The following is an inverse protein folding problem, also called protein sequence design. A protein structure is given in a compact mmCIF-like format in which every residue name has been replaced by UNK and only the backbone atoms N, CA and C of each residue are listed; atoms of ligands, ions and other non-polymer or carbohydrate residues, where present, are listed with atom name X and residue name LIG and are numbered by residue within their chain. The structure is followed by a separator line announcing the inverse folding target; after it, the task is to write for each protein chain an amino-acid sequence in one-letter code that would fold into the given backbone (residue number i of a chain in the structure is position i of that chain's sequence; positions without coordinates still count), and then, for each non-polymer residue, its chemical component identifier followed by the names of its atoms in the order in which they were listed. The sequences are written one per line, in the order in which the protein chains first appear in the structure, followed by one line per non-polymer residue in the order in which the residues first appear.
data_IF_273741943767
#
_entry.id   IF_273741943767
#
_cell.length_a   1.000
_cell.length_b   1.000
_cell.length_c   1.000
_cell.angle_alpha   90.00
_cell.angle_beta   90.00
_cell.angle_gamma   90.00
#
_symmetry.space_group_name_H-M   'P 1'
#
loop_
_entity.id
_entity.type
_entity.pdbx_description
1 polymer ?
#
# COMPACT_ATOMS: atom_id res chain seq x y z
N UNK A 1 28.40 -18.78 -26.82
CA UNK A 1 28.17 -19.27 -25.76
C UNK A 1 27.45 -17.61 -24.96
N UNK A 2 26.18 -17.76 -24.26
CA UNK A 2 25.79 -16.38 -23.76
C UNK A 2 26.55 -16.58 -22.05
N UNK A 3 27.13 -15.38 -21.56
CA UNK A 3 27.76 -15.06 -20.53
C UNK A 3 27.12 -15.32 -18.84
N UNK A 4 26.69 -15.87 -18.09
CA UNK A 4 25.80 -15.97 -16.93
C UNK A 4 25.82 -14.83 -16.94
N UNK A 5 24.54 -14.24 -16.01
CA UNK A 5 24.18 -13.30 -15.27
C UNK A 5 24.60 -12.94 -14.29
N UNK A 6 25.48 -11.84 -13.88
CA UNK A 6 25.88 -11.38 -12.78
C UNK A 6 25.46 -11.66 -11.14
N UNK A 7 23.86 -11.12 -11.34
CA UNK A 7 22.93 -11.08 -10.05
C UNK A 7 22.71 -12.58 -9.75
N UNK A 8 22.79 -13.60 -10.57
CA UNK A 8 22.37 -15.02 -11.02
C UNK A 8 23.18 -15.87 -10.20
N UNK A 9 24.47 -15.60 -10.29
CA UNK A 9 25.52 -16.33 -10.08
C UNK A 9 26.04 -15.31 -8.64
N UNK A 10 25.97 -14.38 -8.33
CA UNK A 10 25.57 -13.53 -6.67
C UNK A 10 24.98 -14.50 -5.72
N UNK A 11 24.17 -14.90 -6.13
CA UNK A 11 22.48 -15.19 -5.70
C UNK A 11 22.99 -16.68 -5.22
N UNK A 12 23.85 -17.32 -6.21
CA UNK A 12 24.26 -18.51 -6.13
C UNK A 12 25.11 -19.22 -5.31
N UNK A 13 26.49 -18.00 -5.24
CA UNK A 13 27.82 -18.28 -5.13
C UNK A 13 27.29 -18.08 -3.16
N UNK A 14 26.54 -17.07 -2.79
CA UNK A 14 25.81 -16.46 -1.14
C UNK A 14 25.28 -18.07 -0.87
N UNK A 15 24.51 -18.32 -1.31
CA UNK A 15 23.80 -19.28 -1.02
C UNK A 15 24.70 -20.89 -0.77
N UNK A 16 25.61 -21.40 -2.52
CA UNK A 16 26.45 -21.88 -1.65
C UNK A 16 27.56 -22.05 -0.63
N UNK A 17 27.84 -20.47 0.07
CA UNK A 17 28.68 -20.01 1.42
C UNK A 17 27.78 -20.12 2.51
N UNK A 18 26.44 -20.57 2.83
CA UNK A 18 25.57 -20.60 3.72
C UNK A 18 25.18 -19.42 4.03
N UNK A 19 25.41 -18.13 3.44
CA UNK A 19 25.58 -16.36 3.80
C UNK A 19 23.91 -16.10 3.94
N UNK A 20 23.69 -15.55 4.61
CA UNK A 20 21.84 -14.87 4.90
C UNK A 20 22.62 -13.50 3.93
N UNK A 21 21.51 -13.01 3.49
CA UNK A 21 21.69 -11.37 2.86
C UNK A 21 21.69 -10.81 3.34
N UNK A 22 21.06 -10.70 4.58
CA UNK A 22 22.04 -9.34 5.38
C UNK A 22 23.34 -9.83 6.50
N UNK A 23 23.43 -11.22 6.61
CA UNK A 23 24.83 -10.73 6.53
C UNK A 23 26.26 -10.57 5.97
N UNK A 24 25.60 -10.88 3.70
CA UNK A 24 26.63 -10.95 2.96
C UNK A 24 26.59 -9.11 2.47
N UNK A 25 25.06 -8.57 2.76
CA UNK A 25 25.08 -6.96 2.99
C UNK A 25 25.64 -6.25 3.75
N UNK A 26 26.22 -6.61 5.03
CA UNK A 26 26.96 -5.98 6.09
C UNK A 26 28.41 -6.60 5.70
N UNK A 27 29.15 -7.27 5.27
CA UNK A 27 30.33 -7.47 5.15
C UNK A 27 30.59 -7.11 4.19
N UNK A 28 29.52 -6.40 2.70
CA UNK A 28 29.96 -5.66 1.46
C UNK A 28 29.55 -3.86 2.40
N UNK A 29 29.29 -3.71 2.98
CA UNK A 29 29.31 -2.14 4.05
C UNK A 29 27.92 -1.76 3.07
N UNK A 30 26.91 -2.45 2.62
CA UNK A 30 25.56 -1.91 2.17
C UNK A 30 24.90 -2.36 2.67
N UNK A 31 23.03 -2.01 2.72
CA UNK A 31 22.10 -2.38 3.51
C UNK A 31 21.43 -3.60 2.67
N UNK A 32 20.73 -4.34 3.35
CA UNK A 32 20.42 -5.83 3.17
C UNK A 32 19.37 -5.60 2.18
N UNK A 33 18.41 -4.57 2.09
CA UNK A 33 17.46 -3.99 0.94
C UNK A 33 18.29 -3.31 -0.36
N UNK A 34 19.77 -3.31 -0.26
CA UNK A 34 20.66 -2.94 -1.81
C UNK A 34 20.89 -4.08 -2.21
N UNK A 35 21.38 -5.32 -1.02
CA UNK A 35 21.45 -6.49 -1.17
C UNK A 35 20.52 -7.32 -2.36
N UNK A 36 19.27 -7.12 -1.76
CA UNK A 36 17.92 -8.12 -2.41
C UNK A 36 17.75 -7.46 -3.81
N UNK A 37 18.29 -5.85 -3.77
CA UNK A 37 17.79 -5.48 -5.43
C UNK A 37 18.93 -5.93 -6.33
N UNK A 38 20.27 -6.42 -5.90
CA UNK A 38 21.19 -6.28 -6.57
C UNK A 38 20.78 -8.07 -7.03
N UNK A 39 20.57 -8.96 -5.94
CA UNK A 39 20.05 -10.00 -6.25
C UNK A 39 18.94 -10.62 -7.54
N UNK A 40 18.04 -9.66 -7.11
CA UNK A 40 16.97 -9.58 -8.33
C UNK A 40 17.55 -8.78 -9.54
N UNK A 41 18.41 -8.60 -9.96
CA UNK A 41 18.81 -7.68 -11.16
C UNK A 41 18.00 -6.40 -11.21
N UNK A 42 17.07 -5.69 -10.01
CA UNK A 42 16.79 -4.82 -10.06
C UNK A 42 17.40 -3.46 -10.10
N UNK A 43 18.59 -3.65 -9.29
CA UNK A 43 19.65 -2.60 -9.74
C UNK A 43 20.73 -3.30 -10.23
N UNK A 44 21.75 -2.35 -10.91
CA UNK A 44 23.28 -2.55 -11.20
C UNK A 44 24.28 -2.52 -9.97
N UNK A 45 25.42 -3.19 -9.92
CA UNK A 45 26.03 -3.04 -8.93
C UNK A 45 27.08 -1.60 -9.58
N UNK A 46 27.75 -0.66 -8.42
CA UNK A 46 28.52 0.14 -8.86
C UNK A 46 29.89 -0.52 -9.23
N UNK A 47 30.86 -0.08 -9.82
CA UNK A 47 32.48 -0.69 -9.55
C UNK A 47 32.77 -1.31 -8.47
N UNK A 48 32.74 -0.09 -7.45
CA UNK A 48 33.22 -0.25 -6.15
C UNK A 48 32.24 -1.61 -5.23
N UNK A 49 30.82 -1.68 -5.64
CA UNK A 49 30.46 -2.45 -5.11
C UNK A 49 30.62 -4.22 -5.81
N UNK A 50 30.88 -3.93 -7.26
CA UNK A 50 31.69 -5.28 -7.79
C UNK A 50 32.46 -5.59 -6.85
N UNK A 51 33.36 -5.13 -7.24
CA UNK A 51 35.10 -5.59 -6.47
C UNK A 51 34.43 -5.86 -4.83
N UNK A 52 34.34 -5.18 -4.34
CA UNK A 52 33.57 -6.17 -3.13
C UNK A 52 32.70 -7.05 -3.00
N UNK A 53 31.77 -7.30 -4.00
CA UNK A 53 31.00 -8.46 -3.91
C UNK A 53 31.66 -9.57 -4.62
N UNK A 54 32.98 -9.20 -5.82
CA UNK A 54 33.54 -10.28 -6.21
C UNK A 54 34.42 -11.00 -5.50
N UNK A 55 35.20 -9.72 -4.71
CA UNK A 55 36.23 -10.47 -3.48
C UNK A 55 35.47 -11.56 -2.23
N UNK A 56 34.01 -10.58 -1.74
CA UNK A 56 33.38 -11.98 -1.07
C UNK A 56 32.52 -12.87 -1.15
N UNK A 57 32.68 -12.76 -2.36
CA UNK A 57 32.38 -14.02 -2.99
C UNK A 57 33.05 -14.82 -4.43
N UNK A 58 33.90 -14.35 -4.04
CA UNK A 58 35.19 -14.99 -4.81
C UNK A 58 34.88 -15.61 -6.31
N UNK A 59 34.27 -14.13 -7.06
CA UNK A 59 33.49 -14.38 -8.02
C UNK A 59 35.03 -13.34 -8.98
N UNK A 60 35.02 -13.70 -10.48
CA UNK A 60 35.81 -12.97 -11.48
C UNK A 60 34.80 -11.91 -12.04
N UNK A 61 34.44 -10.66 -11.95
CA UNK A 61 33.40 -10.26 -12.70
C UNK A 61 33.53 -9.90 -14.26
N UNK A 62 34.66 -10.06 -15.12
CA UNK A 62 34.75 -10.60 -16.52
C UNK A 62 33.90 -11.86 -16.81
N UNK A 63 34.06 -12.57 -16.27
CA UNK A 63 32.93 -14.07 -16.50
C UNK A 63 31.95 -13.81 -16.40
N UNK A 64 30.75 -12.89 -16.25
CA UNK A 64 29.73 -12.69 -16.25
C UNK A 64 28.91 -11.29 -17.08
N UNK A 65 27.87 -11.34 -17.29
CA UNK A 65 27.11 -10.08 -17.54
C UNK A 65 26.73 -9.66 -16.35
N UNK A 66 26.77 -7.97 -16.39
CA UNK A 66 26.31 -7.19 -15.74
C UNK A 66 25.03 -6.53 -16.76
N UNK A 67 23.73 -6.77 -17.02
CA UNK A 67 22.58 -6.70 -17.52
C UNK A 67 22.48 -5.66 -17.18
N UNK A 68 22.46 -4.22 -17.86
CA UNK A 68 21.70 -2.79 -17.83
C UNK A 68 20.34 -2.92 -17.56
N UNK A 69 20.44 -2.09 -16.23
CA UNK A 69 18.89 -1.64 -15.52
C UNK A 69 17.95 -1.55 -16.59
N UNK A 70 18.51 -0.64 -17.47
CA UNK A 70 17.38 -0.50 -18.37
C UNK A 70 16.89 -1.53 -19.58
N UNK A 71 17.36 -2.51 -19.58
CA UNK A 71 17.42 -3.69 -20.21
C UNK A 71 16.54 -4.60 -19.73
N UNK A 72 16.88 -4.69 -18.28
CA UNK A 72 15.87 -5.41 -17.58
C UNK A 72 14.29 -4.50 -17.47
N UNK A 73 14.67 -3.22 -17.32
CA UNK A 73 13.26 -2.68 -17.32
C UNK A 73 12.38 -2.54 -18.34
N UNK A 74 13.41 -2.26 -19.28
CA UNK A 74 12.21 -2.72 -20.60
C UNK A 74 11.78 -3.93 -20.89
N UNK A 75 12.73 -5.29 -20.37
CA UNK A 75 11.90 -6.58 -20.36
C UNK A 75 10.69 -6.82 -19.66
N UNK A 76 10.86 -5.88 -18.33
CA UNK A 76 9.59 -6.08 -17.72
C UNK A 76 8.15 -4.94 -18.05
N UNK A 77 8.62 -3.61 -18.14
CA UNK A 77 7.91 -2.86 -19.24
C UNK A 77 7.05 -3.34 -20.35
N UNK A 78 8.03 -3.71 -21.30
CA UNK A 78 7.29 -5.04 -22.30
C UNK A 78 6.15 -5.82 -21.72
N UNK A 79 6.81 -6.34 -20.96
CA UNK A 79 6.32 -7.89 -20.49
C UNK A 79 4.64 -7.34 -19.58
N UNK A 80 4.57 -6.10 -18.68
CA UNK A 80 3.76 -5.13 -18.30
C UNK A 80 2.50 -5.08 -20.14
N UNK A 81 3.46 -4.15 -20.47
CA UNK A 81 2.09 -3.76 -21.82
C UNK A 81 1.42 -4.92 -22.25
N UNK A 82 1.57 -6.47 -22.28
CA UNK A 82 1.24 -7.52 -22.89
C UNK A 82 0.35 -8.35 -21.89
N UNK A 83 0.69 -8.03 -20.01
CA UNK A 83 -0.69 -8.21 -19.47
C UNK A 83 -1.95 -7.49 -19.50
N UNK A 84 -3.35 -8.26 -19.62
CA UNK A 84 -4.30 -7.16 -19.58
C UNK A 84 -4.48 -6.48 -18.61
N UNK A 85 -4.78 -5.39 -18.65
CA UNK A 85 -4.88 -4.39 -17.67
C UNK A 85 -5.88 -4.87 -16.22
N UNK A 86 -5.09 -4.76 -15.09
CA UNK A 86 -6.43 -5.62 -14.03
C UNK A 86 -7.45 -4.99 -13.94
N UNK A 87 -8.58 -6.09 -13.42
CA UNK A 87 -9.60 -5.79 -13.91
C UNK A 87 -10.31 -4.47 -12.47
N UNK A 88 -11.02 -3.84 -12.51
CA UNK A 88 -11.54 -2.94 -11.54
C UNK A 88 -12.34 -3.46 -10.54
N UNK A 89 -11.77 -4.01 -9.24
CA UNK A 89 -12.55 -4.04 -8.40
C UNK A 89 -13.48 -2.86 -7.25
N UNK A 90 -14.99 -3.18 -7.10
CA UNK A 90 -15.28 -2.35 -6.06
C UNK A 90 -15.78 -3.53 -5.14
N UNK A 91 -15.66 -2.94 -3.79
CA UNK A 91 -16.22 -3.64 -3.00
C UNK A 91 -17.44 -3.88 -2.31
N UNK A 92 -18.01 -4.46 -2.01
CA UNK A 92 -19.32 -4.79 -1.74
C UNK A 92 -19.88 -3.66 -0.95
N UNK A 93 -21.04 -2.74 -0.94
CA UNK A 93 -21.89 -1.87 -0.04
C UNK A 93 -22.91 -2.46 0.27
N UNK A 94 -23.15 -2.71 1.43
CA UNK A 94 -24.99 -2.69 1.93
C UNK A 94 -25.58 -1.44 1.18
N UNK A 95 -25.48 -0.37 1.42
CA UNK A 95 -25.71 0.89 1.45
C UNK A 95 -24.66 1.89 0.53
N UNK A 96 -25.61 2.73 -0.51
CA UNK A 96 -24.54 3.82 -1.37
C UNK A 96 -23.67 4.81 -0.18
N UNK A 97 -22.67 4.90 -0.67
CA UNK A 97 -21.73 5.86 0.11
C UNK A 97 -22.44 7.35 0.61
N UNK A 98 -23.06 7.54 -0.74
CA UNK A 98 -23.93 9.40 -0.07
C UNK A 98 -24.36 8.64 1.24
N UNK A 99 -25.08 7.81 1.82
CA UNK A 99 -26.00 7.88 3.08
C UNK A 99 -25.49 7.77 4.18
N UNK A 100 -23.47 7.67 4.02
CA UNK A 100 -22.35 7.35 5.45
C UNK A 100 -22.18 9.18 4.74
N UNK A 101 -22.21 9.84 3.88
CA UNK A 101 -21.85 11.41 4.04
C UNK A 101 -22.63 11.90 4.53
N UNK A 102 -23.93 11.58 4.20
CA UNK A 102 -25.01 12.48 4.61
C UNK A 102 -25.04 11.58 6.43
N UNK A 103 -24.68 10.93 6.76
CA UNK A 103 -25.16 10.22 8.14
C UNK A 103 -23.91 11.12 9.19
N UNK A 104 -22.54 11.35 8.22
CA UNK A 104 -21.14 12.40 8.77
C UNK A 104 -21.79 13.59 9.05
N UNK A 105 -22.71 14.13 8.20
CA UNK A 105 -23.22 15.62 8.00
C UNK A 105 -23.93 16.02 9.00
N UNK A 106 -25.06 14.77 9.23
CA UNK A 106 -25.69 15.28 10.48
C UNK A 106 -25.32 14.98 11.85
N UNK A 107 -24.24 14.27 11.99
CA UNK A 107 -23.58 13.94 13.58
C UNK A 107 -22.50 14.96 13.38
N UNK A 108 -21.63 15.22 12.64
CA UNK A 108 -20.87 16.56 12.76
C UNK A 108 -21.15 17.43 11.94
N UNK A 109 -22.09 18.36 11.33
CA UNK A 109 -22.09 19.35 10.82
C UNK A 109 -21.44 20.44 10.42
N UNK A 110 -20.84 20.89 11.54
CA UNK A 110 -19.96 22.10 11.92
C UNK A 110 -18.04 21.75 11.30
N UNK A 111 -17.85 20.36 11.38
CA UNK A 111 -16.56 19.77 10.60
C UNK A 111 -16.85 19.38 8.88
N UNK A 112 -18.09 18.58 9.05
CA UNK A 112 -17.96 18.38 7.98
C UNK A 112 -18.38 19.13 6.79
N UNK A 113 -18.99 20.10 6.89
CA UNK A 113 -19.85 21.18 5.88
C UNK A 113 -18.68 21.85 5.44
N UNK A 114 -17.50 22.26 6.46
CA UNK A 114 -16.26 23.15 6.24
C UNK A 114 -14.90 21.99 5.26
N UNK A 115 -15.09 21.12 5.75
CA UNK A 115 -14.19 19.96 5.17
C UNK A 115 -14.59 19.65 3.53
N UNK A 116 -15.72 19.59 3.57
CA UNK A 116 -16.36 19.29 1.75
C UNK A 116 -16.07 20.81 1.46
N UNK A 117 -16.26 21.45 1.80
CA UNK A 117 -16.53 23.16 1.03
C UNK A 117 -14.63 23.06 0.58
N UNK A 118 -14.18 22.95 1.17
CA UNK A 118 -12.06 22.46 0.85
C UNK A 118 -12.23 22.14 -0.10
N UNK A 119 -12.43 20.61 0.02
CA UNK A 119 -12.60 19.56 -0.71
C UNK A 119 -12.98 20.05 -2.55
N UNK A 120 -14.15 20.52 -2.48
CA UNK A 120 -14.72 21.40 -3.50
C UNK A 120 -14.34 22.30 -4.13
N UNK A 121 -13.28 22.40 -3.47
CA UNK A 121 -12.25 23.92 -4.20
C UNK A 121 -11.18 23.43 -4.68
N UNK A 122 -10.46 22.09 -4.14
CA UNK A 122 -9.92 21.29 -5.41
C UNK A 122 -9.44 21.55 -6.99
N UNK A 123 -8.47 21.18 -7.66
CA UNK A 123 -9.15 21.57 -8.91
C UNK A 123 -9.20 19.99 -9.62
N UNK A 124 -8.69 18.97 -8.99
CA UNK A 124 -9.30 17.37 -9.12
C UNK A 124 -10.89 16.93 -8.81
N UNK A 125 -11.41 18.36 -8.41
CA UNK A 125 -12.79 18.04 -7.85
C UNK A 125 -13.44 16.81 -8.37
N UNK A 126 -13.72 16.61 -9.62
CA UNK A 126 -14.28 15.92 -10.27
C UNK A 126 -13.84 14.42 -10.31
N UNK A 127 -12.71 13.93 -10.17
CA UNK A 127 -12.34 13.01 -9.63
C UNK A 127 -12.25 12.47 -8.53
N UNK A 128 -12.75 13.57 -7.20
CA UNK A 128 -13.29 13.17 -5.70
C UNK A 128 -14.23 12.68 -5.65
N UNK A 129 -14.78 13.64 -6.40
CA UNK A 129 -16.51 13.31 -6.55
C UNK A 129 -16.87 12.16 -6.78
N UNK A 130 -16.63 11.38 -8.30
CA UNK A 130 -16.15 10.16 -9.11
C UNK A 130 -16.12 9.18 -7.77
N UNK A 131 -14.71 9.33 -7.00
CA UNK A 131 -14.16 8.30 -6.02
C UNK A 131 -15.04 7.76 -4.59
N UNK A 132 -15.70 9.36 -4.32
CA UNK A 132 -16.80 9.39 -2.95
C UNK A 132 -17.88 8.39 -3.47
N UNK A 133 -18.00 8.58 -4.48
CA UNK A 133 -19.20 7.85 -5.00
C UNK A 133 -19.35 6.57 -5.28
N UNK A 134 -18.40 6.14 -5.30
CA UNK A 134 -18.13 4.49 -5.27
C UNK A 134 -17.08 3.69 -4.66
N UNK A 135 -16.63 4.42 -3.50
CA UNK A 135 -16.00 4.13 -2.34
C UNK A 135 -16.89 3.41 -0.99
N UNK A 136 -16.67 2.26 -1.05
CA UNK A 136 -16.89 1.13 -0.25
C UNK A 136 -16.81 2.13 1.36
N UNK A 137 -17.79 1.90 2.03
CA UNK A 137 -17.79 2.66 3.39
C UNK A 137 -18.89 2.32 4.44
N UNK A 138 -18.79 1.54 5.56
CA UNK A 138 -19.61 0.96 6.60
C UNK A 138 -20.53 1.58 7.74
N UNK A 139 -19.62 2.95 7.57
CA UNK A 139 -19.28 4.23 8.61
C UNK A 139 -19.59 5.58 8.17
N UNK A 140 -20.64 6.05 9.11
CA UNK A 140 -20.43 8.20 9.06
C UNK A 140 -18.98 8.35 9.31
N UNK A 141 -17.95 7.55 10.53
CA UNK A 141 -16.35 7.75 10.67
C UNK A 141 -16.23 7.38 9.53
N UNK A 142 -15.80 6.29 8.89
CA UNK A 142 -14.92 6.44 8.09
C UNK A 142 -15.26 7.18 6.83
N UNK A 143 -16.35 7.50 6.03
CA UNK A 143 -16.72 8.70 5.34
C UNK A 143 -16.33 10.30 5.94
N UNK A 144 -16.38 10.32 7.24
CA UNK A 144 -15.36 11.61 8.17
C UNK A 144 -13.89 11.34 7.60
N UNK A 145 -12.95 10.43 7.68
CA UNK A 145 -11.34 10.05 7.77
C UNK A 145 -11.61 10.04 5.89
N UNK A 146 -12.27 9.91 5.28
CA UNK A 146 -12.39 9.99 4.00
C UNK A 146 -12.06 11.63 3.57
N UNK A 147 -12.88 12.19 4.17
CA UNK A 147 -13.05 13.94 3.91
C UNK A 147 -11.66 14.63 4.98
N UNK A 148 -10.93 14.11 5.55
CA UNK A 148 -9.99 14.30 6.60
C UNK A 148 -8.67 14.19 5.41
N UNK A 149 -8.98 12.96 4.81
CA UNK A 149 -8.08 12.80 4.30
C UNK A 149 -8.01 14.00 2.59
N UNK A 150 -8.37 13.70 2.53
CA UNK A 150 -8.80 14.33 1.14
C UNK A 150 -8.55 16.48 1.62
N UNK A 151 -9.00 16.40 2.77
CA UNK A 151 -9.04 18.09 2.84
C UNK A 151 -7.23 18.37 2.69
N UNK A 152 -6.50 17.17 3.23
CA UNK A 152 -5.03 17.38 3.59
C UNK A 152 -4.05 16.90 2.11
N UNK A 153 -5.19 17.12 1.43
CA UNK A 153 -4.62 16.57 0.01
C UNK A 153 -4.57 15.48 -0.86
N UNK A 154 -4.87 14.06 0.34
CA UNK A 154 -5.05 13.18 -0.32
C UNK A 154 -5.38 13.12 -2.37
N UNK A 155 -4.88 12.02 -3.03
CA UNK A 155 -5.46 11.91 -4.50
C UNK A 155 -5.75 10.60 -4.30
N UNK A 156 -7.23 10.94 -5.15
CA UNK A 156 -7.85 9.38 -5.73
C UNK A 156 -7.02 8.60 -6.63
N UNK A 157 -6.65 7.16 -6.30
CA UNK A 157 -6.15 6.12 -7.67
C UNK A 157 -6.68 5.39 -7.62
N UNK A 158 -6.24 4.58 -9.13
CA UNK A 158 -6.46 3.50 -8.87
C UNK A 158 -5.58 2.28 -9.00
N UNK A 159 -5.09 1.54 -8.30
CA UNK A 159 -3.99 0.50 -7.84
C UNK A 159 -4.61 -0.77 -6.96
N UNK A 160 -3.51 -1.93 -7.72
CA UNK A 160 -3.73 -3.30 -7.41
C UNK A 160 -2.93 -3.17 -5.37
N UNK A 161 -3.20 -3.44 -4.18
CA UNK A 161 -2.75 -3.53 -3.33
C UNK A 161 -1.87 -4.38 -3.45
N UNK A 162 -1.50 -5.59 -4.02
CA UNK A 162 -0.62 -6.05 -4.74
C UNK A 162 1.10 -5.72 -5.44
N UNK A 163 0.85 -4.85 -6.36
CA UNK A 163 1.78 -4.00 -6.62
C UNK A 163 2.25 -3.08 -5.86
N UNK A 164 1.66 -2.96 -4.78
CA UNK A 164 2.69 -1.98 -3.40
C UNK A 164 3.58 -2.90 -2.54
N UNK A 165 2.86 -4.15 -2.41
CA UNK A 165 3.68 -5.23 -1.70
C UNK A 165 3.17 -6.49 -1.17
N UNK A 166 3.82 -7.77 -0.81
CA UNK A 166 3.27 -8.51 -0.28
C UNK A 166 2.58 -8.36 0.60
N UNK A 167 0.95 -9.02 0.61
CA UNK A 167 0.27 -9.03 1.75
C UNK A 167 0.56 -10.57 2.47
N UNK A 168 0.27 -10.72 3.93
CA UNK A 168 0.30 -11.73 4.34
C UNK A 168 -0.98 -12.59 4.66
N UNK A 169 -1.91 -12.01 4.16
CA UNK A 169 -3.18 -12.90 3.85
C UNK A 169 -3.72 -12.19 2.48
N UNK A 170 -4.27 -12.99 1.55
CA UNK A 170 -5.32 -12.82 0.04
C UNK A 170 -6.46 -12.00 0.81
N UNK A 171 -6.19 -10.61 -0.24
CA UNK A 171 -7.46 -10.12 -0.13
C UNK A 171 -8.33 -10.64 -1.02
N UNK A 172 -9.69 -11.21 -0.57
CA UNK A 172 -10.83 -11.51 -1.03
C UNK A 172 -12.18 -10.33 -1.53
N UNK A 173 -12.94 -11.22 -2.52
CA UNK A 173 -14.47 -10.98 -2.41
C UNK A 173 -15.06 -11.83 -1.35
N UNK A 174 -15.56 -10.89 -0.70
CA UNK A 174 -16.74 -12.02 0.49
C UNK A 174 -17.83 -12.33 -0.64
N UNK A 175 -18.34 -12.24 -1.63
CA UNK A 175 -19.33 -12.68 -2.08
C UNK A 175 -19.33 -14.16 -2.87
N UNK A 176 -17.90 -14.48 -3.30
CA UNK A 176 -17.67 -15.37 -3.86
C UNK A 176 -16.35 -15.86 -3.44
N UNK A 177 -15.65 -15.51 -2.74
CA UNK A 177 -13.79 -16.03 -2.06
C UNK A 177 -13.20 -15.82 -3.13
N UNK A 178 -13.49 -15.09 -4.11
CA UNK A 178 -12.12 -14.96 -5.13
C UNK A 178 -11.21 -13.75 -4.61
N UNK A 179 -10.08 -14.18 -5.27
CA UNK A 179 -9.02 -13.46 -4.89
C UNK A 179 -8.79 -11.99 -5.22
N UNK A 180 -8.95 -10.82 -5.00
CA UNK A 180 -9.19 -9.65 -5.34
C UNK A 180 -8.00 -8.62 -5.42
N UNK A 181 -6.83 -9.01 -4.48
CA UNK A 181 -5.86 -8.43 -4.04
C UNK A 181 -4.96 -8.09 -5.11
N UNK A 182 -5.16 -8.53 -6.67
CA UNK A 182 -3.84 -8.51 -8.30
C UNK A 182 -5.19 -7.37 -8.79
N UNK A 183 -6.27 -6.99 -8.24
CA UNK A 183 -7.31 -6.13 -9.09
C UNK A 183 -7.39 -5.23 -8.99
N UNK A 184 -7.40 -3.85 -9.57
CA UNK A 184 -7.24 -2.28 -9.13
C UNK A 184 -8.31 -1.83 -8.15
N UNK A 185 -8.02 -1.56 -7.07
CA UNK A 185 -9.08 -1.08 -6.13
C UNK A 185 -8.94 0.56 -6.20
N UNK A 186 -10.38 1.20 -5.77
CA UNK A 186 -10.25 2.42 -5.58
C UNK A 186 -8.99 3.04 -3.87
N UNK A 187 -8.39 3.67 -4.02
CA UNK A 187 -7.03 4.22 -3.29
C UNK A 187 -7.65 5.98 -2.97
N UNK A 188 -7.10 5.91 -1.66
CA UNK A 188 -6.36 7.76 -1.64
C UNK A 188 -5.04 7.45 -1.24
N UNK A 189 -3.99 8.23 -2.27
CA UNK A 189 -2.39 8.52 -1.75
C UNK A 189 -2.53 9.61 -1.42
N UNK A 190 -1.86 9.69 -0.16
CA UNK A 190 -1.26 10.76 0.44
C UNK A 190 0.04 10.88 0.80
N UNK A 191 1.10 11.74 -0.02
CA UNK A 191 2.39 11.58 -0.37
C UNK A 191 3.14 10.37 -0.54
N UNK A 192 3.73 8.86 0.52
CA UNK A 192 3.90 7.77 0.21
C UNK A 192 3.08 7.19 0.56
N UNK A 193 2.11 7.60 0.94
CA UNK A 193 0.86 6.28 1.86
C UNK A 193 0.07 6.30 0.97
N UNK A 194 -0.34 5.05 1.02
CA UNK A 194 -2.00 4.06 0.61
C UNK A 194 -2.72 3.97 1.59
N UNK A 195 -4.15 4.07 1.29
CA UNK A 195 -5.31 3.90 2.15
C UNK A 195 -6.26 3.09 0.71
N UNK A 196 -6.51 1.91 1.38
CA UNK A 196 -7.69 0.78 0.93
C UNK A 196 -8.53 0.62 1.63
N UNK A 197 -10.24 1.16 1.39
CA UNK A 197 -11.16 1.16 2.23
C UNK A 197 -12.05 -0.39 2.34
N UNK A 198 -12.20 -0.88 3.72
CA UNK A 198 -13.24 -1.66 3.51
C UNK A 198 -13.02 -3.40 2.49
N UNK A 199 -11.49 -3.32 2.81
CA UNK A 199 -11.01 -4.93 1.85
C UNK A 199 -11.35 -5.73 2.83
N UNK A 200 -11.64 -7.02 2.79
CA UNK A 200 -11.84 -8.00 3.22
C UNK A 200 -10.22 -9.05 2.64
N UNK A 201 -10.47 -9.90 3.77
CA UNK A 201 -9.28 -10.85 4.16
C UNK A 201 -9.73 -12.60 4.37
N UNK A 202 -8.78 -13.15 3.58
CA UNK A 202 -9.00 -14.52 4.14
C UNK A 202 -8.27 -14.91 4.98
N UNK A 203 -9.24 -15.30 6.02
CA UNK A 203 -8.38 -16.01 7.27
C UNK A 203 -9.41 -17.33 7.72
N UNK A 204 -9.07 -17.54 8.83
CA UNK A 204 -10.15 -18.52 9.71
C UNK A 204 -11.74 -18.53 9.71
N UNK A 205 -11.82 -17.14 9.46
CA UNK A 205 -13.01 -16.33 8.73
C UNK A 205 -12.58 -15.26 8.09
N UNK A 206 -13.83 -14.63 7.17
CA UNK A 206 -13.76 -13.67 7.07
C UNK A 206 -13.39 -12.21 7.35
N UNK A 207 -12.36 -11.70 7.52
CA UNK A 207 -12.13 -10.43 8.25
C UNK A 207 -12.00 -9.30 7.65
N UNK A 208 -12.94 -8.56 7.25
CA UNK A 208 -13.01 -7.36 6.56
C UNK A 208 -12.24 -5.81 7.65
N UNK A 209 -11.68 -4.85 6.99
CA UNK A 209 -10.66 -4.19 7.95
C UNK A 209 -11.41 -2.56 6.77
N UNK A 210 -11.60 -1.97 8.11
CA UNK A 210 -11.91 -0.56 7.95
C UNK A 210 -11.13 0.42 6.20
N UNK A 211 -9.53 0.14 6.95
CA UNK A 211 -8.89 0.73 6.03
C UNK A 211 -7.36 0.13 6.45
N UNK A 212 -7.04 -0.57 5.20
CA UNK A 212 -5.44 -1.19 5.16
C UNK A 212 -5.05 0.02 4.57
N UNK A 213 -3.68 0.38 5.32
CA UNK A 213 -2.40 1.18 4.50
C UNK A 213 -1.25 0.94 4.45
N UNK A 214 -1.17 1.30 3.31
CA UNK A 214 0.18 1.04 3.09
C UNK A 214 1.08 2.26 3.03
N UNK A 215 2.39 2.01 3.95
CA UNK A 215 3.11 3.37 4.11
C UNK A 215 4.68 3.00 3.79
N UNK A 216 5.73 2.38 4.90
CA UNK A 216 6.70 1.51 4.45
C UNK A 216 6.42 0.32 5.16
N UNK A 217 5.36 0.02 5.82
CA UNK A 217 4.99 -1.12 5.79
C UNK A 217 3.53 -1.50 5.77
N UNK A 218 2.81 -2.91 5.88
CA UNK A 218 1.46 -2.88 5.62
C UNK A 218 0.81 -2.92 7.20
N UNK A 219 -0.59 -2.21 7.38
CA UNK A 219 -0.83 -1.89 8.58
C UNK A 219 -2.12 -1.72 8.09
N UNK A 220 -3.04 -2.05 9.51
CA UNK A 220 -4.77 -1.61 9.51
C UNK A 220 -4.61 -0.69 10.63
N UNK A 221 -5.72 0.13 9.70
CA UNK A 221 -6.57 1.09 10.73
C UNK A 221 -7.83 0.60 10.89
N UNK A 222 -8.48 0.90 12.08
CA UNK A 222 -9.88 0.65 12.51
C UNK A 222 -10.21 1.33 13.29
N UNK A 223 -11.67 2.36 12.95
CA UNK A 223 -12.20 3.23 13.03
C UNK A 223 -13.37 3.00 14.26
N UNK A 224 -12.79 3.47 15.26
CA UNK A 224 -13.99 3.21 16.44
C UNK A 224 -14.53 4.37 16.77
N UNK A 225 -16.01 4.26 16.57
CA UNK A 225 -17.29 4.90 17.12
C UNK A 225 -17.80 4.56 18.20
N UNK A 226 -18.44 5.42 18.94
CA UNK A 226 -19.06 5.37 20.09
C UNK A 226 -19.91 3.90 20.43
N UNK A 227 -19.39 3.02 21.24
CA UNK A 227 -20.45 1.55 21.46
C UNK A 227 -19.57 0.29 20.47
N UNK A 228 -18.45 0.41 20.15
CA UNK A 228 -17.52 -0.71 19.67
C UNK A 228 -17.14 -1.39 20.39
N UNK A 229 -17.55 -2.75 20.31
CA UNK A 229 -16.96 -3.65 20.97
C UNK A 229 -15.89 -4.26 20.76
N UNK A 230 -14.83 -4.18 22.02
CA UNK A 230 -13.58 -4.78 22.20
C UNK A 230 -13.48 -6.20 22.09
N UNK A 231 -13.96 -6.91 22.44
CA UNK A 231 -14.63 -7.61 22.40
C UNK A 231 -14.28 -8.69 21.39
N UNK A 232 -14.60 -8.61 19.89
CA UNK A 232 -14.01 -9.13 18.68
C UNK A 232 -12.59 -8.61 18.52
N UNK A 233 -12.15 -7.53 18.65
CA UNK A 233 -10.70 -7.45 18.11
C UNK A 233 -9.70 -8.20 18.29
N UNK A 234 -10.07 -9.15 19.57
CA UNK A 234 -8.82 -10.72 19.68
C UNK A 234 -8.90 -11.16 18.24
N UNK A 235 -9.66 -11.42 17.41
CA UNK A 235 -9.68 -12.11 15.97
C UNK A 235 -8.68 -11.31 15.21
N UNK A 236 -8.61 -10.51 15.45
CA UNK A 236 -7.44 -9.43 14.03
C UNK A 236 -5.58 -10.24 14.21
N UNK A 237 -5.43 -10.64 14.94
CA UNK A 237 -4.11 -11.64 14.47
C UNK A 237 -4.12 -12.47 13.84
N UNK A 238 -5.10 -12.94 13.16
CA UNK A 238 -4.76 -13.71 12.18
C UNK A 238 -4.12 -12.98 10.46
N UNK A 239 -4.66 -11.58 10.56
CA UNK A 239 -4.51 -10.90 9.37
C UNK A 239 -2.58 -10.67 9.38
N UNK A 240 -1.81 -10.97 10.78
CA UNK A 240 -0.36 -10.85 11.10
C UNK A 240 0.04 -9.49 10.01
N UNK A 241 -1.10 -8.07 10.56
CA UNK A 241 -0.79 -7.03 10.26
C UNK A 241 -1.03 -6.11 11.48
N UNK A 242 -0.10 -5.11 11.94
CA UNK A 242 -0.17 -4.29 12.93
C UNK A 242 -1.39 -3.68 12.84
N UNK A 243 -2.21 -3.55 14.40
CA UNK A 243 -3.35 -2.64 13.97
C UNK A 243 -3.72 -1.66 14.23
N UNK A 244 -3.52 -0.18 14.34
CA UNK A 244 -3.86 1.17 15.14
C UNK A 244 -5.21 0.99 14.61
N UNK A 245 -5.95 1.58 16.42
CA UNK A 245 -7.08 2.12 16.62
C UNK A 245 -7.26 3.50 16.15
N UNK A 246 -7.78 4.16 15.51
CA UNK A 246 -8.39 5.47 15.22
C UNK A 246 -9.93 5.37 15.95
N UNK A 247 -9.66 6.28 17.38
CA UNK A 247 -11.06 6.79 17.58
C UNK A 247 -12.12 8.16 17.27
N UNK A 248 -13.09 8.03 17.39
CA UNK A 248 -14.02 9.45 17.19
C UNK A 248 -13.17 10.41 17.32
N UNK A 249 -12.85 10.78 18.73
CA UNK A 249 -12.32 11.62 19.65
C UNK A 249 -11.09 12.23 18.69
N UNK A 250 -10.02 11.43 18.15
CA UNK A 250 -8.87 11.69 17.81
C UNK A 250 -8.99 12.27 16.34
N UNK A 251 -9.80 11.54 15.20
CA UNK A 251 -10.73 11.87 14.37
C UNK A 251 -11.54 13.29 14.28
N UNK A 252 -12.23 13.58 14.99
CA UNK A 252 -12.66 14.86 15.36
C UNK A 252 -11.49 15.98 15.17
N UNK A 253 -10.72 15.72 16.49
CA UNK A 253 -9.64 16.60 16.59
C UNK A 253 -8.48 16.57 15.58
N UNK A 254 -8.01 15.80 14.89
CA UNK A 254 -7.74 15.74 13.53
C UNK A 254 -8.11 16.60 12.38
N UNK A 255 -9.29 16.57 12.63
CA UNK A 255 -10.32 17.16 11.40
C UNK A 255 -9.94 18.86 11.74
N UNK A 256 -10.45 19.40 13.26
CA UNK A 256 -10.28 20.47 13.40
C UNK A 256 -9.05 21.06 13.11
N UNK A 257 -7.57 20.43 13.28
CA UNK A 257 -6.45 20.81 13.07
C UNK A 257 -6.67 21.18 11.55
N UNK A 258 -7.21 20.44 10.50
CA UNK A 258 -6.55 20.64 9.64
C UNK A 258 -7.78 21.73 8.53
N UNK A 259 -8.92 21.69 9.59
CA UNK A 259 -9.77 23.19 8.77
C UNK A 259 -9.03 23.90 9.84
N UNK A 260 -7.83 24.49 10.72
CA UNK A 260 -7.49 25.46 11.34
C UNK A 260 -6.19 25.83 10.46
N UNK A 261 -5.51 24.82 10.10
CA UNK A 261 -4.36 24.70 8.96
C UNK A 261 -4.95 26.14 7.51
N UNK A 262 -5.86 24.99 7.01
CA UNK A 262 -6.55 25.78 6.08
C UNK A 262 -6.99 27.22 5.79
N UNK A 263 -7.07 27.75 7.07
CA UNK A 263 -8.21 29.11 7.10
C UNK A 263 -6.61 29.93 7.75
N UNK A 264 -5.30 29.63 7.87
CA UNK A 264 -4.20 30.37 8.52
C UNK A 264 -3.61 30.37 7.08
N UNK A 265 -4.15 29.49 5.88
CA UNK A 265 -3.33 30.00 4.69
C UNK A 265 -3.97 30.48 3.73
#
# INVERSE_FOLDING_TARGET
MFRPQFHKEMRRRRKKRNLTQKAAADMCKMSPFRWSHLETGRRVPSPLETDDICSLLQMSADRYSLVPHAIQRTLLDDGQSLLPTPPLFFANQDRTPYIRFRAALNSHRNLVHPLTTLVRKRPDYERVEYFCHNLALDSNLEAMFVLVLLAKGAVPILIAPLQLGHLPRPVIDPSNFAEVGHHRHLCLKLQENYYFFQLSFRASRILRVDVLLRDETWSVIEIDGAGHNHSQDGSRYELELPVNSVTEYSLLNTARDVLAIATAA
#
